data_IF_483043636768
#
_entry.id   IF_483043636768
#
_cell.length_a   1.000
_cell.length_b   1.000
_cell.length_c   1.000
_cell.angle_alpha   90.00
_cell.angle_beta   90.00
_cell.angle_gamma   90.00
#
_symmetry.space_group_name_H-M   'P 1'
#
loop_
_entity.id
_entity.type
_entity.pdbx_description
1 polymer ?
#
# COMPACT_ATOMS: atom_id res chain seq x y z
N UNK A 1 0.38 11.78 -19.97
CA UNK A 1 0.46 10.23 -19.51
C UNK A 1 1.07 10.55 -17.79
N UNK A 2 0.30 9.91 -17.00
CA UNK A 2 0.17 10.08 -15.55
C UNK A 2 1.74 8.71 -15.54
N UNK A 3 2.61 9.00 -15.37
CA UNK A 3 3.82 7.73 -15.26
C UNK A 3 3.55 7.57 -13.58
N UNK A 4 3.04 6.44 -14.27
CA UNK A 4 3.22 5.47 -13.19
C UNK A 4 4.57 5.28 -12.45
N UNK A 5 4.40 5.38 -10.94
CA UNK A 5 5.74 5.66 -10.30
C UNK A 5 6.36 4.03 -10.68
N UNK A 6 5.28 3.05 -10.33
CA UNK A 6 5.55 1.67 -10.81
C UNK A 6 7.31 1.54 -12.27
N UNK A 7 6.90 1.79 -13.22
CA UNK A 7 8.14 1.76 -14.34
C UNK A 7 9.18 2.72 -14.05
N UNK A 8 9.53 3.26 -13.50
CA UNK A 8 10.46 3.96 -13.31
C UNK A 8 11.47 3.52 -12.22
N UNK A 9 10.93 2.96 -11.10
CA UNK A 9 10.90 1.31 -9.67
C UNK A 9 11.96 0.30 -10.64
N UNK A 10 10.37 0.07 -11.52
CA UNK A 10 10.85 -1.16 -11.91
C UNK A 10 12.61 -1.00 -13.23
N UNK A 11 12.36 0.03 -13.65
CA UNK A 11 14.11 0.26 -14.59
C UNK A 11 15.42 0.30 -13.99
N UNK A 12 14.98 0.78 -12.66
CA UNK A 12 16.07 1.50 -11.79
C UNK A 12 16.42 0.40 -11.06
N UNK A 13 15.38 -0.89 -11.12
CA UNK A 13 15.55 -2.31 -10.16
C UNK A 13 15.75 -1.52 -8.46
N UNK A 14 14.94 -1.04 -8.15
CA UNK A 14 14.74 -0.55 -6.90
C UNK A 14 14.45 -1.55 -5.85
N UNK A 15 15.34 -1.84 -5.03
CA UNK A 15 15.31 -2.81 -3.57
C UNK A 15 15.86 -2.21 -3.01
N UNK A 16 15.11 -1.94 -1.28
CA UNK A 16 15.17 -1.11 -0.66
C UNK A 16 16.04 -2.29 0.72
N UNK A 17 17.67 -1.79 1.24
CA UNK A 17 18.23 -3.17 1.83
C UNK A 17 18.28 -4.39 1.36
N UNK A 18 18.33 -4.31 0.38
CA UNK A 18 18.72 -5.72 -0.16
C UNK A 18 17.26 -6.62 -0.74
N UNK A 19 16.17 -6.93 0.09
CA UNK A 19 15.01 -7.59 0.08
C UNK A 19 13.84 -6.94 -0.28
N UNK A 20 13.40 -5.76 0.30
CA UNK A 20 12.30 -4.97 0.05
C UNK A 20 12.10 -3.99 -1.17
N UNK A 21 10.71 -4.43 -2.23
CA UNK A 21 10.76 -4.77 -3.00
C UNK A 21 9.86 -2.72 -3.24
N UNK A 22 9.60 -2.10 -2.40
CA UNK A 22 9.35 -0.81 -2.10
C UNK A 22 7.18 -0.57 -2.83
N UNK A 23 7.03 -1.92 -2.79
CA UNK A 23 5.53 -1.70 -2.86
C UNK A 23 4.51 -0.99 -2.33
N UNK A 24 4.74 -0.89 -1.00
CA UNK A 24 3.76 0.33 0.07
C UNK A 24 4.12 1.27 -0.46
N UNK A 25 5.95 2.10 -0.47
CA UNK A 25 6.22 3.27 -0.68
C UNK A 25 5.96 3.95 -1.65
N UNK A 26 5.66 3.15 -2.89
CA UNK A 26 5.75 3.85 -4.08
C UNK A 26 4.55 4.12 -4.36
N UNK A 27 3.26 3.76 -3.64
CA UNK A 27 1.83 3.59 -3.90
C UNK A 27 1.79 5.10 -2.79
N UNK A 28 2.23 5.76 -2.12
CA UNK A 28 1.95 6.89 -1.21
C UNK A 28 2.03 7.97 -2.11
N UNK A 29 2.79 8.43 -2.80
CA UNK A 29 3.33 9.49 -3.93
C UNK A 29 1.66 9.50 -4.58
N UNK A 30 1.26 8.74 -5.22
CA UNK A 30 0.43 8.33 -6.12
C UNK A 30 -0.75 8.55 -5.24
N UNK A 31 -1.14 8.26 -4.15
CA UNK A 31 -2.52 8.92 -3.28
C UNK A 31 -2.12 10.23 -3.58
N UNK A 32 -1.19 10.56 -2.69
CA UNK A 32 -0.84 12.21 -2.26
C UNK A 32 -1.10 13.20 -3.65
N UNK A 33 -0.59 12.55 -4.98
CA UNK A 33 -0.81 13.49 -6.15
C UNK A 33 -2.29 13.33 -6.49
N UNK A 34 -3.23 12.42 -5.88
CA UNK A 34 -4.41 12.51 -6.45
C UNK A 34 -5.27 13.13 -5.26
N UNK A 35 -5.06 12.93 -3.91
CA UNK A 35 -5.72 14.04 -2.73
C UNK A 35 -5.69 14.88 -3.20
N UNK A 36 -4.32 15.73 -3.62
CA UNK A 36 -3.94 17.49 -3.76
C UNK A 36 -4.74 17.41 -5.28
N UNK A 37 -4.81 16.95 -6.46
CA UNK A 37 -5.32 17.07 -7.20
C UNK A 37 -6.84 17.53 -7.02
N UNK A 38 -7.55 16.42 -6.56
CA UNK A 38 -9.29 16.23 -6.02
C UNK A 38 -8.92 17.60 -5.10
N UNK A 39 -8.68 18.00 -3.78
CA UNK A 39 -8.59 19.34 -3.38
C UNK A 39 -9.19 20.68 -4.21
N UNK A 40 -7.67 20.73 -5.24
CA UNK A 40 -7.84 21.78 -6.18
C UNK A 40 -9.50 21.78 -6.54
N UNK A 41 -9.97 20.53 -6.93
CA UNK A 41 -10.77 20.30 -8.20
C UNK A 41 -12.54 20.69 -7.57
N UNK A 42 -12.25 20.49 -5.99
CA UNK A 42 -13.16 20.43 -5.34
C UNK A 42 -13.14 21.93 -4.33
N UNK A 43 -12.32 22.60 -4.58
CA UNK A 43 -11.96 24.10 -3.71
C UNK A 43 -11.87 23.47 -2.51
N UNK A 44 -11.15 21.96 -2.08
CA UNK A 44 -10.48 22.14 -0.67
C UNK A 44 -9.27 22.74 -0.18
N UNK A 45 -9.35 23.37 0.83
CA UNK A 45 -8.20 24.11 1.84
C UNK A 45 -7.77 23.08 2.18
N UNK A 46 -8.18 21.54 2.68
CA UNK A 46 -7.46 20.81 3.45
C UNK A 46 -7.50 19.18 3.09
N UNK A 47 -6.81 18.14 2.94
CA UNK A 47 -6.25 17.44 3.09
C UNK A 47 -6.09 16.05 4.09
N UNK A 48 -6.84 15.04 4.28
CA UNK A 48 -6.94 14.29 5.54
C UNK A 48 -6.14 12.52 5.17
N UNK A 49 -5.53 12.01 6.00
CA UNK A 49 -4.92 10.82 5.71
C UNK A 49 -5.11 10.11 7.24
N UNK A 50 -5.27 8.67 7.03
CA UNK A 50 -5.25 7.90 8.47
C UNK A 50 -4.31 7.34 8.56
N UNK A 51 -3.22 7.45 7.98
CA UNK A 51 -1.81 6.96 8.53
C UNK A 51 -1.55 7.19 9.92
N UNK A 52 -0.78 6.08 10.76
CA UNK A 52 -0.51 6.13 12.23
C UNK A 52 0.86 7.23 12.12
N UNK A 53 0.68 7.63 13.59
CA UNK A 53 1.89 8.60 14.05
C UNK A 53 3.72 7.66 13.79
N UNK A 54 3.33 6.56 14.15
CA UNK A 54 4.47 5.40 14.71
C UNK A 54 5.32 4.86 12.97
N UNK A 55 4.08 5.52 11.84
CA UNK A 55 4.87 4.45 10.43
C UNK A 55 5.31 5.47 9.64
N UNK A 56 5.72 4.55 8.37
CA UNK A 56 6.49 5.64 7.51
C UNK A 56 5.67 6.57 6.57
N UNK A 57 4.00 5.94 6.45
CA UNK A 57 3.73 6.17 5.43
C UNK A 57 3.39 7.97 5.54
N UNK A 58 2.73 8.26 6.70
CA UNK A 58 2.59 9.78 6.95
C UNK A 58 3.81 10.76 6.50
N UNK A 59 4.90 10.20 6.42
CA UNK A 59 6.10 11.03 6.23
C UNK A 59 5.85 11.23 4.46
N UNK A 60 5.53 10.00 3.78
CA UNK A 60 5.17 9.73 2.20
C UNK A 60 4.30 10.48 1.90
N UNK A 61 3.09 10.52 2.53
CA UNK A 61 2.36 10.97 1.78
C UNK A 61 1.96 12.68 2.39
N UNK A 62 2.77 13.05 3.15
CA UNK A 62 2.80 14.67 4.12
C UNK A 62 3.87 15.24 2.91
N UNK A 63 4.94 14.36 2.59
CA UNK A 63 5.86 14.86 1.93
C UNK A 63 5.48 15.22 0.21
N UNK A 64 4.53 14.28 -0.27
CA UNK A 64 4.15 14.00 -1.46
C UNK A 64 3.57 15.17 -1.73
N UNK A 65 2.23 15.33 -1.28
CA UNK A 65 1.78 16.78 -0.60
C UNK A 65 2.40 18.02 -0.90
N UNK A 66 3.14 18.09 0.14
CA UNK A 66 4.02 19.57 -0.16
C UNK A 66 4.79 19.38 -0.80
N UNK A 67 5.27 18.25 -1.41
CA UNK A 67 5.77 18.54 -2.74
C UNK A 67 4.79 18.90 -4.25
N UNK A 68 3.88 18.78 -3.55
CA UNK A 68 2.75 19.29 -5.13
C UNK A 68 1.91 20.82 -4.71
N UNK A 69 1.78 20.81 -3.24
CA UNK A 69 1.13 22.31 -2.87
C UNK A 69 1.64 22.23 -1.73
N UNK A 70 2.49 23.19 -1.35
CA UNK A 70 3.41 23.65 0.08
C UNK A 70 2.30 24.18 0.58
N UNK A 71 1.23 24.76 0.40
CA UNK A 71 0.20 25.39 1.45
C UNK A 71 -1.01 24.88 1.46
N UNK A 72 -1.04 23.77 1.11
CA UNK A 72 -2.06 22.42 1.45
C UNK A 72 -2.35 22.37 2.81
N UNK A 73 -2.89 22.28 3.69
CA UNK A 73 -3.50 22.08 5.26
C UNK A 73 -3.30 20.32 4.74
N UNK A 74 -2.90 19.60 5.97
CA UNK A 74 -3.29 18.34 6.24
C UNK A 74 -3.89 18.13 7.43
N UNK A 75 -4.85 17.17 8.10
CA UNK A 75 -5.28 16.94 9.09
C UNK A 75 -4.96 15.46 9.11
N UNK A 76 -4.15 15.22 10.24
CA UNK A 76 -3.98 13.36 10.80
C UNK A 76 -4.39 13.04 12.08
N UNK A 77 -5.81 12.76 11.81
CA UNK A 77 -7.09 12.42 13.38
C UNK A 77 -6.44 11.28 13.99
N UNK A 78 -5.05 10.71 13.49
CA UNK A 78 -4.46 9.31 14.43
C UNK A 78 -3.22 10.57 15.34
N UNK A 79 -3.01 11.49 15.01
CA UNK A 79 -1.89 12.35 15.46
C UNK A 79 -2.56 13.46 16.37
N UNK A 80 -3.66 13.69 15.97
CA UNK A 80 -4.26 15.30 16.33
C UNK A 80 -5.20 14.70 17.30
N UNK A 81 -5.84 13.63 17.34
CA UNK A 81 -7.07 13.40 17.97
C UNK A 81 -7.03 12.39 19.38
N UNK A 82 -7.61 12.46 20.64
CA UNK A 82 -7.45 11.45 21.53
C UNK A 82 -8.46 10.03 21.08
N UNK A 83 -8.19 9.73 19.86
CA UNK A 83 -8.68 8.18 19.47
C UNK A 83 -7.99 7.82 19.36
N UNK A 84 -7.12 6.97 20.22
CA UNK A 84 -5.67 6.27 20.37
C UNK A 84 -5.73 4.74 20.37
N UNK A 85 -7.21 4.18 20.29
CA UNK A 85 -7.28 2.77 19.99
C UNK A 85 -8.56 2.34 19.27
N UNK A 86 -9.03 1.15 19.08
CA UNK A 86 -9.66 0.52 18.47
C UNK A 86 -11.11 0.69 19.15
N UNK A 87 -11.01 0.81 20.42
CA UNK A 87 -12.32 0.60 21.19
C UNK A 87 -12.68 1.90 21.35
N UNK A 88 -11.74 2.63 21.70
CA UNK A 88 -12.25 4.11 21.61
C UNK A 88 -12.98 4.59 19.99
N UNK A 89 -12.43 4.52 18.94
CA UNK A 89 -13.23 4.30 17.75
C UNK A 89 -14.06 3.91 17.74
N UNK A 90 -14.60 2.30 17.91
CA UNK A 90 -16.37 1.95 17.78
C UNK A 90 -16.68 2.66 18.94
N UNK A 91 -16.37 3.09 20.62
CA UNK A 91 -17.36 3.84 21.37
C UNK A 91 -17.75 5.18 20.09
N UNK A 92 -16.64 5.93 19.75
CA UNK A 92 -17.04 7.31 19.05
C UNK A 92 -18.15 7.10 17.46
N UNK A 93 -18.36 6.00 17.24
CA UNK A 93 -18.54 5.69 15.99
C UNK A 93 -19.95 5.48 16.56
N UNK A 94 -19.78 4.40 17.66
CA UNK A 94 -21.29 4.13 18.35
C UNK A 94 -22.21 5.00 18.99
N UNK A 95 -21.45 6.25 19.42
CA UNK A 95 -22.16 7.57 20.09
C UNK A 95 -22.30 8.18 19.05
N UNK A 96 -22.03 8.28 17.83
CA UNK A 96 -22.08 9.56 16.69
C UNK A 96 -22.93 8.72 15.83
N UNK A 97 -23.67 7.31 15.83
CA UNK A 97 -24.66 6.96 15.21
C UNK A 97 -23.77 6.31 14.17
N UNK A 98 -22.46 6.14 13.57
CA UNK A 98 -21.83 5.61 12.72
C UNK A 98 -22.08 4.21 12.31
N UNK A 99 -22.50 3.64 11.49
CA UNK A 99 -22.62 2.01 11.35
C UNK A 99 -20.76 1.50 11.06
N UNK A 100 -20.52 0.68 11.97
CA UNK A 100 -18.82 0.36 12.15
C UNK A 100 -19.25 -1.49 11.84
N UNK A 101 -18.77 -2.11 11.05
CA UNK A 101 -18.75 -3.59 11.53
C UNK A 101 -17.74 -4.15 12.24
N UNK A 102 -17.52 -3.96 13.48
CA UNK A 102 -16.50 -4.89 13.98
C UNK A 102 -16.32 -6.21 13.62
N UNK A 103 -14.63 -6.57 13.85
CA UNK A 103 -14.50 -7.76 13.19
C UNK A 103 -15.05 -8.98 14.46
N UNK A 104 -15.48 -10.15 13.53
CA UNK A 104 -16.07 -11.02 13.82
C UNK A 104 -14.80 -12.06 14.74
N UNK A 105 -14.89 -12.62 15.87
CA UNK A 105 -14.37 -13.24 16.39
C UNK A 105 -13.26 -14.10 15.42
N UNK A 106 -11.61 -13.85 15.25
CA UNK A 106 -11.31 -14.90 13.87
C UNK A 106 -10.75 -13.64 12.70
N UNK A 107 -11.00 -12.61 12.68
CA UNK A 107 -9.98 -11.62 11.96
C UNK A 107 -8.84 -11.84 11.91
N UNK A 108 -7.62 -11.68 11.13
CA UNK A 108 -6.25 -11.38 10.79
C UNK A 108 -5.57 -10.85 11.78
N UNK A 109 -4.85 -10.99 12.77
CA UNK A 109 -3.91 -10.30 14.23
C UNK A 109 -3.10 -9.60 13.16
N UNK A 110 -3.19 -9.12 11.96
CA UNK A 110 -1.66 -8.68 10.74
C UNK A 110 -2.58 -6.89 10.60
N UNK A 111 -1.64 -6.43 10.64
CA UNK A 111 -1.84 -5.38 9.47
C UNK A 111 -1.61 -5.22 8.45
N UNK A 112 -2.44 -5.34 7.02
CA UNK A 112 -1.92 -5.85 6.00
C UNK A 112 -2.53 -4.20 4.74
N UNK A 113 -1.57 -4.25 3.86
CA UNK A 113 -1.80 -3.18 2.84
C UNK A 113 -1.05 -4.47 1.32
N UNK A 114 -2.27 -3.92 0.27
CA UNK A 114 -2.53 -4.44 -0.86
C UNK A 114 -2.63 -3.68 -1.79
N UNK A 115 -1.78 -3.82 -3.15
CA UNK A 115 -1.83 -3.24 -4.50
C UNK A 115 -1.65 -4.72 -5.47
N UNK A 116 -1.63 -4.01 -6.61
CA UNK A 116 -1.19 -5.01 -7.70
C UNK A 116 -0.17 -5.60 -7.63
N UNK A 117 0.97 -4.76 -7.04
CA UNK A 117 2.60 -5.10 -7.01
C UNK A 117 2.92 -5.89 -6.13
N UNK A 118 2.22 -5.52 -4.86
CA UNK A 118 2.90 -6.27 -3.45
C UNK A 118 1.32 -6.40 -2.55
N UNK A 119 2.30 -7.55 -1.58
CA UNK A 119 0.96 -7.10 -0.58
C UNK A 119 2.14 -7.77 1.08
N UNK A 120 1.84 -7.10 1.58
CA UNK A 120 2.70 -6.66 3.15
C UNK A 120 1.77 -7.45 4.32
N UNK A 121 2.48 -7.77 4.99
CA UNK A 121 2.13 -7.99 6.56
C UNK A 121 2.57 -7.52 7.65
N UNK A 122 2.55 -6.77 8.75
CA UNK A 122 3.56 -6.46 10.12
C UNK A 122 1.93 -6.57 11.05
N UNK A 123 2.53 -6.64 12.08
CA UNK A 123 1.74 -6.41 13.69
C UNK A 123 2.07 -8.31 14.48
N UNK A 124 1.17 -8.09 15.20
CA UNK A 124 1.08 -9.36 15.74
C UNK A 124 2.38 -10.00 16.53
N UNK A 125 2.54 -11.70 15.93
CA UNK A 125 3.43 -12.48 15.76
C UNK A 125 4.53 -11.72 15.25
N UNK A 126 4.46 -11.07 14.46
CA UNK A 126 5.47 -11.49 13.13
C UNK A 126 6.50 -9.62 13.97
N UNK A 127 6.23 -9.16 14.85
CA UNK A 127 7.37 -8.41 15.47
C UNK A 127 8.09 -9.11 16.60
N UNK A 128 7.72 -10.54 16.55
CA UNK A 128 9.44 -10.79 17.17
C UNK A 128 9.84 -11.96 15.90
N UNK A 129 11.48 -11.66 15.54
CA UNK A 129 11.92 -11.85 14.40
C UNK A 129 12.48 -13.65 14.57
N UNK A 130 12.08 -14.20 15.75
CA UNK A 130 11.92 -15.50 16.33
C UNK A 130 10.85 -16.46 16.15
N UNK A 131 9.82 -15.69 16.15
CA UNK A 131 8.29 -16.28 15.55
C UNK A 131 8.75 -16.58 14.03
N UNK A 132 8.28 -17.78 13.62
CA UNK A 132 7.55 -18.26 12.12
C UNK A 132 6.44 -17.79 11.57
N UNK A 133 6.16 -17.33 10.58
CA UNK A 133 4.69 -16.58 9.66
C UNK A 133 4.04 -17.93 10.04
N UNK A 134 2.80 -17.33 10.53
CA UNK A 134 1.87 -18.96 10.05
C UNK A 134 1.49 -18.38 8.87
N UNK A 135 0.87 -20.27 8.42
CA UNK A 135 0.97 -20.42 6.88
C UNK A 135 -0.35 -19.61 6.48
N UNK A 136 -1.17 -18.96 6.80
CA UNK A 136 -2.31 -17.89 6.61
C UNK A 136 -1.55 -16.68 6.70
N UNK A 137 -0.34 -16.41 6.81
CA UNK A 137 0.23 -15.47 6.07
C UNK A 137 0.65 -15.18 4.35
N UNK A 138 0.62 -14.46 3.74
CA UNK A 138 0.70 -15.05 2.02
C UNK A 138 -0.42 -15.33 1.16
N UNK A 139 -1.82 -14.65 1.70
CA UNK A 139 -2.98 -14.95 1.07
C UNK A 139 -2.69 -14.36 -0.68
N UNK A 140 -2.43 -15.29 -1.50
CA UNK A 140 -2.10 -15.16 -3.09
C UNK A 140 -0.84 -16.22 -3.60
N UNK A 141 -0.20 -16.39 -2.58
CA UNK A 141 0.65 -17.27 -3.04
C UNK A 141 0.69 -18.25 -2.59
N UNK A 142 0.21 -19.51 -3.54
CA UNK A 142 0.11 -20.66 -3.15
C UNK A 142 1.15 -21.68 -2.00
N UNK A 143 1.04 -22.19 -0.99
CA UNK A 143 2.36 -22.58 -0.51
C UNK A 143 2.95 -23.83 -1.61
N UNK A 144 4.54 -23.69 -1.65
CA UNK A 144 5.29 -23.93 -2.26
C UNK A 144 4.59 -24.89 -3.78
N UNK A 145 3.60 -24.78 -4.97
CA UNK A 145 2.68 -26.05 -5.07
C UNK A 145 3.65 -26.95 -5.72
N UNK A 146 3.34 -28.28 -5.77
CA UNK A 146 4.45 -29.13 -5.92
C UNK A 146 5.16 -29.09 -6.98
N UNK A 147 5.86 -28.95 -7.25
CA UNK A 147 6.86 -28.13 -8.33
C UNK A 147 6.37 -28.52 -9.93
N UNK A 148 5.95 -28.35 -10.24
CA UNK A 148 4.98 -29.01 -11.72
C UNK A 148 6.20 -29.76 -12.46
N UNK A 149 5.37 -30.98 -12.54
CA UNK A 149 6.58 -32.23 -13.48
C UNK A 149 7.00 -31.62 -14.70
N UNK A 150 6.25 -30.84 -15.39
CA UNK A 150 6.76 -29.70 -16.83
C UNK A 150 6.97 -28.42 -16.46
N UNK A 151 8.35 -27.98 -17.05
CA UNK A 151 8.58 -26.36 -17.20
C UNK A 151 8.23 -25.97 -18.36
N UNK A 152 6.91 -24.84 -17.90
CA UNK A 152 6.63 -24.16 -19.01
C UNK A 152 7.64 -22.48 -19.19
N UNK A 153 7.90 -22.48 -20.40
CA UNK A 153 9.28 -21.34 -20.43
C UNK A 153 7.79 -20.10 -20.82
N UNK A 154 8.33 -18.95 -19.47
CA UNK A 154 7.88 -17.82 -19.82
C UNK A 154 8.99 -16.53 -20.43
N UNK A 155 8.81 -16.19 -21.94
CA UNK A 155 9.32 -15.56 -22.82
C UNK A 155 8.33 -13.64 -22.26
N UNK A 156 9.30 -12.92 -21.81
CA UNK A 156 9.32 -11.59 -21.44
C UNK A 156 10.15 -10.62 -22.26
N UNK A 157 9.44 -9.85 -23.41
CA UNK A 157 9.51 -8.83 -23.56
C UNK A 157 9.56 -7.75 -23.26
N UNK A 158 10.68 -6.79 -23.38
CA UNK A 158 11.12 -5.50 -22.78
C UNK A 158 11.40 -4.37 -24.07
N UNK A 159 10.92 -2.83 -23.77
CA UNK A 159 11.48 -2.25 -24.36
C UNK A 159 11.69 -0.65 -23.78
N UNK A 160 12.42 -0.08 -23.73
CA UNK A 160 13.45 0.31 -23.07
C UNK A 160 12.79 0.60 -21.47
N UNK A 161 13.38 -0.96 -20.87
CA UNK A 161 13.04 -1.42 -19.39
C UNK A 161 11.47 -1.30 -19.08
N UNK A 162 10.62 -1.12 -20.36
CA UNK A 162 9.28 -1.48 -19.68
C UNK A 162 8.83 -2.55 -20.41
N UNK A 163 8.17 -3.83 -19.68
CA UNK A 163 7.68 -5.21 -19.94
C UNK A 163 6.27 -4.62 -21.16
N UNK A 164 6.94 -5.13 -22.53
CA UNK A 164 5.42 -5.10 -23.53
C UNK A 164 4.79 -6.54 -23.57
N UNK A 165 5.30 -7.51 -23.68
CA UNK A 165 4.81 -8.64 -23.68
C UNK A 165 5.17 -9.87 -22.89
N UNK A 166 4.51 -10.97 -22.88
CA UNK A 166 4.81 -12.36 -22.66
C UNK A 166 3.87 -13.25 -23.28
N UNK A 167 4.46 -14.51 -23.51
CA UNK A 167 4.30 -15.41 -24.26
C UNK A 167 2.86 -16.15 -24.25
N UNK A 168 1.69 -15.50 -22.92
CA UNK A 168 0.50 -16.08 -22.61
C UNK A 168 -0.38 -14.95 -23.70
N UNK A 169 0.32 -13.40 -23.96
CA UNK A 169 -0.51 -12.54 -24.38
C UNK A 169 0.41 -11.16 -24.56
N UNK A 170 -0.64 -10.23 -25.49
CA UNK A 170 0.07 -8.66 -25.23
C UNK A 170 -0.48 -8.49 -24.12
N UNK A 171 0.54 -7.90 -23.17
CA UNK A 171 0.25 -6.98 -22.10
C UNK A 171 -0.03 -5.85 -22.52
N UNK A 172 -1.42 -5.25 -21.95
CA UNK A 172 -2.36 -4.07 -22.59
C UNK A 172 -1.28 -2.96 -22.85
N UNK A 173 -1.09 -2.07 -23.84
CA UNK A 173 -0.17 -1.26 -24.35
C UNK A 173 0.21 -0.38 -23.00
N UNK A 174 1.37 -0.36 -22.10
CA UNK A 174 1.48 0.64 -21.22
C UNK A 174 2.65 1.55 -21.67
N UNK A 175 2.87 1.63 -23.24
CA UNK A 175 3.38 3.13 -23.43
C UNK A 175 2.33 3.78 -24.40
#
# INVERSE_FOLDING_TARGET
MPATLFFPCLGANTVYEGEYLLGTSIARPLIAKHLVRIAGLTSSDAIAHGATGKGNDQIRMELGAYALNPSIRIIAPWREWDLTSREKLVAYAKAHGIPVQTQADGSSDYSMDANLLHISYEGGQLEDPWHTPDPSVGHGLSPLPMRPTSRKPLIWHSRRGVLCRSTMSACHRLL
#
